data_IF_155411638376
#
_entry.id   IF_155411638376
#
_cell.length_a   1.000
_cell.length_b   1.000
_cell.length_c   1.000
_cell.angle_alpha   90.00
_cell.angle_beta   90.00
_cell.angle_gamma   90.00
#
_symmetry.space_group_name_H-M   'P 1'
#
loop_
_entity.id
_entity.type
_entity.pdbx_description
1 polymer ?
#
# COMPACT_ATOMS: atom_id res chain seq x y z
N UNK A 1 9.37 22.50 -0.35
CA UNK A 1 8.88 20.97 -0.31
C UNK A 1 7.15 20.77 -0.22
N UNK A 2 6.52 22.02 0.72
CA UNK A 2 5.26 21.80 1.11
C UNK A 2 4.57 22.11 -0.43
N UNK A 3 5.33 22.82 -1.74
CA UNK A 3 4.39 23.25 -2.81
C UNK A 3 4.26 22.49 -3.48
N UNK A 4 5.48 21.46 -4.27
CA UNK A 4 4.74 20.23 -4.73
C UNK A 4 3.77 19.15 -4.49
N UNK A 5 3.96 18.92 -3.36
CA UNK A 5 2.85 18.00 -2.06
C UNK A 5 1.50 18.76 -2.59
N UNK A 6 1.29 19.84 -2.36
CA UNK A 6 0.16 21.01 -2.66
C UNK A 6 -0.17 20.93 -3.67
N UNK A 7 0.40 20.85 -4.78
CA UNK A 7 -0.05 20.90 -5.92
C UNK A 7 -0.54 19.55 -6.86
N UNK A 8 0.18 18.27 -5.93
CA UNK A 8 -0.38 17.08 -6.44
C UNK A 8 -1.28 17.16 -5.66
N UNK A 9 -1.87 17.53 -4.65
CA UNK A 9 -3.23 17.16 -3.97
C UNK A 9 -4.35 17.97 -4.55
N UNK A 10 -3.88 19.57 -5.40
CA UNK A 10 -4.80 20.51 -5.71
C UNK A 10 -5.20 19.35 -6.98
N UNK A 11 -4.06 18.88 -7.90
CA UNK A 11 -4.75 18.14 -8.66
C UNK A 11 -5.29 16.90 -8.87
N UNK A 12 -5.70 16.48 -7.44
CA UNK A 12 -6.73 15.19 -7.27
C UNK A 12 -8.28 15.65 -7.44
N UNK A 13 -8.89 15.72 -8.72
CA UNK A 13 -10.07 16.00 -8.84
C UNK A 13 -10.99 15.09 -7.77
N UNK A 14 -12.26 15.56 -8.05
CA UNK A 14 -13.16 15.40 -6.79
C UNK A 14 -14.13 14.02 -7.92
N UNK A 15 -14.52 13.06 -7.62
CA UNK A 15 -15.20 11.87 -7.70
C UNK A 15 -16.16 12.45 -8.90
N UNK A 16 -16.78 11.90 -9.83
CA UNK A 16 -18.22 12.15 -11.05
C UNK A 16 -18.88 12.03 -10.26
N UNK A 17 -19.49 12.23 -9.58
CA UNK A 17 -21.16 11.32 -8.92
C UNK A 17 -22.06 11.43 -9.76
N UNK A 18 -22.07 12.38 -10.82
CA UNK A 18 -23.15 12.01 -11.94
C UNK A 18 -23.17 10.77 -12.96
N UNK A 19 -22.06 10.61 -13.20
CA UNK A 19 -21.52 8.80 -13.84
C UNK A 19 -21.59 7.79 -12.31
N UNK A 20 -21.61 7.98 -11.07
CA UNK A 20 -21.77 6.99 -10.50
C UNK A 20 -23.01 6.99 -10.19
N UNK A 21 -24.11 7.90 -10.46
CA UNK A 21 -25.38 7.36 -10.07
C UNK A 21 -25.93 6.98 -11.13
N UNK A 22 -25.69 7.62 -12.49
CA UNK A 22 -26.02 7.15 -13.55
C UNK A 22 -25.53 5.11 -13.93
N UNK A 23 -24.50 4.88 -13.44
CA UNK A 23 -24.21 3.40 -13.14
C UNK A 23 -25.16 2.87 -12.07
N UNK A 24 -25.38 3.35 -11.16
CA UNK A 24 -26.28 2.97 -10.47
C UNK A 24 -27.85 2.33 -11.01
N UNK A 25 -28.00 3.54 -11.32
CA UNK A 25 -29.68 3.88 -12.41
C UNK A 25 -29.06 2.46 -13.52
N UNK A 26 -28.48 2.56 -13.87
CA UNK A 26 -28.43 1.13 -15.14
C UNK A 26 -28.57 0.15 -14.44
N UNK A 27 -27.53 -0.40 -13.43
CA UNK A 27 -27.27 -1.61 -12.69
C UNK A 27 -29.03 -1.99 -12.26
N UNK A 28 -29.85 -1.34 -11.20
CA UNK A 28 -31.31 -1.35 -10.94
C UNK A 28 -31.78 -1.35 -12.05
N UNK A 29 -32.04 -1.15 -13.35
CA UNK A 29 -32.61 -1.64 -14.25
C UNK A 29 -32.28 -2.83 -14.64
N UNK A 30 -31.39 -3.24 -14.46
CA UNK A 30 -30.78 -4.61 -14.94
C UNK A 30 -31.83 -5.63 -14.06
N UNK A 31 -32.48 -6.71 -14.58
CA UNK A 31 -32.80 -8.06 -14.14
C UNK A 31 -32.07 -9.36 -13.62
N UNK A 32 -30.59 -8.65 -12.86
CA UNK A 32 -30.14 -9.48 -11.91
C UNK A 32 -29.90 -9.19 -10.53
N UNK A 33 -29.24 -10.38 -10.24
CA UNK A 33 -29.08 -9.96 -8.63
C UNK A 33 -27.89 -8.86 -7.94
N UNK A 34 -28.81 -7.97 -7.22
CA UNK A 34 -28.00 -6.83 -7.10
C UNK A 34 -27.17 -7.38 -5.85
N UNK A 35 -25.76 -7.53 -6.23
CA UNK A 35 -24.81 -7.75 -5.13
C UNK A 35 -24.33 -6.22 -4.59
N UNK A 36 -24.56 -5.78 -3.35
CA UNK A 36 -24.23 -4.36 -3.06
C UNK A 36 -23.03 -4.29 -3.01
N UNK A 37 -21.68 -4.89 -2.87
CA UNK A 37 -20.26 -4.39 -2.59
C UNK A 37 -19.80 -4.63 -4.48
N UNK A 38 -20.68 -5.22 -5.49
CA UNK A 38 -20.22 -4.95 -6.89
C UNK A 38 -20.90 -3.72 -7.70
N UNK A 39 -22.17 -3.91 -6.84
CA UNK A 39 -22.92 -2.39 -7.95
C UNK A 39 -22.11 -1.41 -7.09
N UNK A 40 -21.88 -0.90 -5.71
CA UNK A 40 -20.76 0.11 -5.41
C UNK A 40 -19.59 0.25 -5.88
N UNK A 41 -18.97 -0.89 -5.78
CA UNK A 41 -17.17 -0.69 -6.84
C UNK A 41 -17.71 -0.18 -8.54
N UNK A 42 -18.65 -0.97 -8.69
CA UNK A 42 -18.61 -0.30 -10.20
C UNK A 42 -19.58 1.03 -10.66
N UNK A 43 -20.27 1.90 -9.57
CA UNK A 43 -20.78 2.62 -9.39
C UNK A 43 -19.17 3.82 -9.18
N UNK A 44 -18.19 3.73 -8.11
CA UNK A 44 -17.03 4.22 -7.73
C UNK A 44 -15.72 4.21 -9.10
N UNK A 45 -15.93 2.95 -9.83
CA UNK A 45 -15.39 2.58 -11.15
C UNK A 45 -15.57 4.15 -12.00
N UNK A 46 -17.12 3.88 -12.46
CA UNK A 46 -17.71 4.62 -13.17
C UNK A 46 -17.60 6.38 -12.88
N UNK A 47 -17.18 6.50 -11.34
CA UNK A 47 -17.04 7.74 -11.64
C UNK A 47 -15.95 8.17 -11.66
N UNK A 48 -14.64 7.34 -11.10
CA UNK A 48 -13.37 7.35 -11.14
C UNK A 48 -13.27 7.80 -13.01
N UNK A 49 -13.54 6.89 -13.51
CA UNK A 49 -13.17 6.85 -14.78
C UNK A 49 -13.58 7.82 -15.87
N UNK A 50 -14.75 8.50 -15.31
CA UNK A 50 -15.73 9.56 -15.85
C UNK A 50 -16.68 8.79 -16.84
N UNK A 51 -16.99 7.34 -16.98
CA UNK A 51 -17.40 6.68 -18.29
C UNK A 51 -18.29 5.58 -17.41
N UNK A 52 -19.33 5.17 -18.04
CA UNK A 52 -20.14 3.78 -17.92
C UNK A 52 -19.45 2.61 -18.72
N UNK A 53 -18.33 2.71 -19.10
CA UNK A 53 -17.82 1.97 -20.54
C UNK A 53 -16.16 1.71 -19.94
N UNK A 54 -15.77 1.32 -18.54
CA UNK A 54 -14.14 1.48 -18.38
C UNK A 54 -13.40 0.58 -19.33
N UNK A 55 -12.47 1.03 -19.57
CA UNK A 55 -11.31 0.28 -20.58
C UNK A 55 -11.09 -1.03 -19.39
N UNK A 56 -10.77 -2.03 -20.09
CA UNK A 56 -9.67 -3.14 -19.48
C UNK A 56 -8.94 -2.57 -18.24
N UNK A 57 -8.86 -3.16 -17.23
CA UNK A 57 -8.08 -2.83 -16.31
C UNK A 57 -6.49 -3.24 -16.82
N UNK A 58 -6.05 -2.66 -16.71
CA UNK A 58 -4.53 -2.97 -16.42
C UNK A 58 -3.81 -2.45 -15.36
N UNK A 59 -3.38 -4.01 -14.70
CA UNK A 59 -3.36 -4.28 -13.39
C UNK A 59 -1.89 -4.59 -13.20
N UNK A 60 -1.74 -3.63 -11.78
CA UNK A 60 -0.49 -4.37 -11.29
C UNK A 60 -0.10 -4.15 -9.51
N UNK A 61 0.57 -5.30 -9.08
CA UNK A 61 0.93 -5.30 -7.66
C UNK A 61 2.13 -4.60 -7.11
N UNK A 62 1.93 -3.41 -6.73
CA UNK A 62 3.26 -2.70 -6.30
C UNK A 62 3.27 -3.02 -4.58
N UNK A 63 4.44 -3.57 -4.61
CA UNK A 63 4.98 -4.47 -3.29
C UNK A 63 6.16 -3.42 -2.51
N UNK A 64 5.74 -2.71 -1.42
CA UNK A 64 7.02 -1.88 -0.83
C UNK A 64 7.79 -3.05 0.11
N UNK A 65 8.75 -2.93 0.24
CA UNK A 65 10.14 -3.67 1.27
C UNK A 65 10.72 -2.53 1.65
N UNK A 66 10.39 -2.71 3.13
CA UNK A 66 11.11 -2.63 4.21
C UNK A 66 11.00 -2.89 5.29
N UNK A 67 12.08 -2.80 6.27
CA UNK A 67 12.15 -3.86 7.83
C UNK A 67 11.84 -2.52 8.72
N UNK A 68 11.21 -2.84 10.00
CA UNK A 68 10.68 -2.20 10.90
C UNK A 68 11.56 -2.52 12.57
N UNK A 69 12.56 -1.82 12.80
CA UNK A 69 12.79 -1.67 14.31
C UNK A 69 11.37 -1.47 15.45
N UNK A 70 10.41 -1.70 15.40
CA UNK A 70 9.45 -1.48 16.29
C UNK A 70 9.31 -2.18 17.64
N UNK A 71 10.55 -2.90 17.68
CA UNK A 71 10.04 -3.86 18.89
C UNK A 71 11.69 -3.93 19.49
N UNK A 72 12.38 -3.09 19.22
CA UNK A 72 13.93 -2.84 19.58
C UNK A 72 14.88 -3.70 19.14
N UNK A 73 14.18 -5.04 18.49
CA UNK A 73 15.04 -6.08 18.57
C UNK A 73 16.22 -6.41 17.59
N UNK A 74 17.30 -7.03 18.89
CA UNK A 74 18.40 -7.19 18.82
C UNK A 74 18.93 -8.54 18.02
N UNK A 75 18.14 -8.48 16.77
CA UNK A 75 17.69 -9.89 16.32
C UNK A 75 19.26 -10.14 15.27
N UNK A 76 20.18 -11.04 15.76
CA UNK A 76 20.92 -11.44 14.65
C UNK A 76 21.07 -11.30 13.36
N UNK A 77 19.56 -11.80 12.73
CA UNK A 77 19.25 -12.76 11.69
C UNK A 77 18.36 -10.98 11.05
N UNK A 78 18.80 -10.13 11.74
CA UNK A 78 17.99 -8.71 11.13
C UNK A 78 18.01 -8.76 9.58
N UNK A 79 16.79 -8.69 8.77
CA UNK A 79 16.38 -8.24 7.60
C UNK A 79 16.51 -9.84 6.85
N UNK A 80 17.14 -10.57 7.07
CA UNK A 80 17.66 -12.04 6.23
C UNK A 80 16.53 -12.67 5.79
N UNK A 81 15.29 -12.38 6.66
CA UNK A 81 13.77 -13.30 5.59
C UNK A 81 13.51 -12.49 5.10
N UNK A 82 13.13 -11.02 5.18
CA UNK A 82 13.13 -10.20 4.01
C UNK A 82 13.82 -10.08 3.00
N UNK A 83 15.16 -10.19 3.13
CA UNK A 83 15.70 -10.56 1.42
C UNK A 83 15.16 -11.74 0.83
N UNK A 84 15.26 -13.03 1.50
CA UNK A 84 14.81 -14.10 0.87
C UNK A 84 13.41 -14.04 0.21
N UNK A 85 12.49 -13.60 0.64
CA UNK A 85 11.60 -13.27 0.77
C UNK A 85 11.41 -12.22 -0.49
N UNK A 86 11.80 -11.10 -0.44
CA UNK A 86 11.99 -10.42 -1.65
C UNK A 86 12.72 -11.00 -2.83
N UNK A 87 13.84 -11.73 -2.68
CA UNK A 87 14.50 -12.42 -3.91
C UNK A 87 13.49 -13.68 -4.42
N UNK A 88 12.55 -13.95 -3.49
CA UNK A 88 12.12 -15.80 -4.23
C UNK A 88 10.52 -14.41 -4.94
N UNK A 89 10.22 -13.21 -4.49
CA UNK A 89 9.33 -12.53 -5.11
C UNK A 89 9.54 -11.73 -6.52
N UNK A 90 11.05 -11.33 -6.50
CA UNK A 90 11.53 -10.97 -8.00
C UNK A 90 12.02 -12.05 -8.35
N UNK A 91 12.01 -13.56 -8.52
CA UNK A 91 12.15 -14.27 -9.24
C UNK A 91 10.88 -15.45 -9.37
N UNK A 92 10.00 -14.26 -9.27
CA UNK A 92 8.65 -14.86 -10.05
C UNK A 92 7.78 -15.77 -8.82
N UNK A 93 8.29 -16.15 -7.92
CA UNK A 93 8.30 -17.76 -7.11
C UNK A 93 7.40 -17.63 -5.97
N UNK A 94 7.18 -16.27 -5.26
CA UNK A 94 6.61 -16.16 -4.15
C UNK A 94 4.65 -16.23 -4.45
N UNK A 95 3.66 -16.48 -3.71
CA UNK A 95 2.68 -16.60 -3.67
C UNK A 95 2.01 -15.63 -4.23
N UNK A 96 2.71 -14.17 -4.44
CA UNK A 96 1.64 -12.76 -4.95
C UNK A 96 1.79 -12.99 -6.13
N UNK A 97 3.10 -13.98 -6.96
CA UNK A 97 3.27 -13.52 -7.89
C UNK A 97 2.49 -14.61 -8.88
N UNK A 98 1.82 -15.88 -8.19
CA UNK A 98 1.01 -16.86 -8.78
C UNK A 98 -0.32 -16.55 -8.93
N UNK A 99 -0.96 -15.55 -7.78
CA UNK A 99 -2.47 -14.96 -7.93
C UNK A 99 -1.57 -13.50 -8.76
N UNK A 100 -1.31 -12.75 -8.88
CA UNK A 100 -0.70 -11.81 -9.75
C UNK A 100 -1.45 -12.38 -11.12
N UNK A 101 -0.67 -13.61 -11.54
CA UNK A 101 -0.60 -14.14 -12.65
C UNK A 101 -2.07 -14.63 -13.30
N UNK A 102 -2.68 -15.17 -12.60
CA UNK A 102 -4.32 -15.65 -12.32
C UNK A 102 -4.97 -14.77 -12.77
N UNK A 103 -4.90 -13.64 -12.57
CA UNK A 103 -5.93 -12.35 -12.47
C UNK A 103 -4.93 -11.16 -13.94
N UNK A 104 -3.81 -11.73 -14.34
CA UNK A 104 -3.06 -11.13 -15.30
C UNK A 104 -2.66 -9.40 -15.02
N UNK A 105 -2.50 -9.88 -13.76
CA UNK A 105 -1.64 -8.31 -13.22
C UNK A 105 -0.01 -8.27 -13.10
N UNK A 106 1.00 -7.61 -12.96
CA UNK A 106 2.12 -7.39 -12.68
C UNK A 106 2.90 -7.62 -11.62
N UNK A 107 3.55 -7.97 -11.66
CA UNK A 107 4.19 -7.29 -10.22
C UNK A 107 5.50 -6.55 -9.96
N UNK A 108 5.60 -5.79 -8.60
CA UNK A 108 6.47 -4.65 -9.12
C UNK A 108 6.94 -4.64 -7.91
N UNK A 109 8.39 -4.61 -7.27
CA UNK A 109 8.89 -5.27 -6.00
C UNK A 109 10.07 -3.81 -5.67
N UNK A 110 9.61 -3.23 -4.78
CA UNK A 110 10.56 -1.47 -4.35
C UNK A 110 10.81 -1.89 -3.27
N UNK A 111 12.35 -1.89 -3.30
CA UNK A 111 13.26 -1.70 -1.92
C UNK A 111 12.94 -0.06 -1.46
N UNK A 112 12.46 -0.22 -0.76
CA UNK A 112 12.16 1.33 0.32
C UNK A 112 13.02 1.42 1.36
N UNK A 113 13.59 0.02 2.03
CA UNK A 113 14.39 -0.10 3.46
C UNK A 113 14.34 -1.03 3.80
N UNK A 114 14.95 -2.25 3.39
CA UNK A 114 14.98 -3.27 3.86
C UNK A 114 16.75 -3.37 4.55
N UNK A 115 17.11 -3.93 5.71
CA UNK A 115 18.28 -4.04 6.44
C UNK A 115 19.26 -4.55 5.18
N UNK A 116 18.57 -5.46 4.40
CA UNK A 116 20.09 -6.34 3.46
C UNK A 116 20.00 -5.75 2.41
N UNK A 117 21.18 -5.50 1.53
CA UNK A 117 21.03 -5.19 0.33
C UNK A 117 20.73 -6.02 -0.44
N UNK A 118 19.87 -5.70 -1.75
CA UNK A 118 19.75 -6.28 -3.18
C UNK A 118 20.13 -5.87 -4.34
N UNK A 119 21.18 -6.43 -5.19
CA UNK A 119 21.31 -6.04 -6.54
C UNK A 119 20.50 -5.90 -7.13
N UNK A 120 20.13 -4.42 -7.62
CA UNK A 120 19.27 -4.23 -8.73
C UNK A 120 19.30 -5.54 -9.85
N UNK A 121 20.06 -6.01 -10.22
CA UNK A 121 19.95 -7.70 -10.99
C UNK A 121 19.38 -8.48 -10.48
N UNK A 122 18.58 -8.45 -9.43
CA UNK A 122 17.98 -9.43 -8.54
C UNK A 122 16.40 -9.42 -8.92
N UNK A 123 16.36 -8.36 -10.29
CA UNK A 123 14.93 -7.96 -10.25
C UNK A 123 14.10 -7.19 -9.35
N UNK A 124 14.93 -6.59 -8.31
CA UNK A 124 13.97 -5.53 -6.97
C UNK A 124 14.26 -4.00 -7.35
N UNK A 125 13.68 -2.76 -7.25
CA UNK A 125 14.17 -1.78 -7.73
C UNK A 125 14.64 -1.09 -6.70
N UNK A 126 15.73 -0.34 -6.38
CA UNK A 126 16.04 -0.20 -5.13
C UNK A 126 16.05 1.79 -5.22
N UNK A 127 14.84 1.61 -3.80
CA UNK A 127 14.21 3.19 -4.03
C UNK A 127 14.72 3.53 -2.47
N UNK A 128 16.04 2.74 -1.84
CA UNK A 128 16.15 2.15 -0.24
C UNK A 128 16.39 4.01 0.06
N UNK A 129 15.85 4.51 1.39
CA UNK A 129 16.01 5.84 2.06
C UNK A 129 16.80 5.28 2.91
N UNK A 130 16.73 4.50 3.62
CA UNK A 130 17.60 3.85 4.21
C UNK A 130 17.53 2.45 4.82
N UNK A 131 18.83 1.47 5.82
CA UNK A 131 19.13 -0.26 6.10
C UNK A 131 17.90 0.15 7.06
N UNK A 132 16.56 -0.11 7.34
CA UNK A 132 15.74 -0.57 8.20
C UNK A 132 15.15 0.70 9.21
N UNK A 133 13.91 0.90 9.65
CA UNK A 133 14.03 1.92 10.76
C UNK A 133 14.83 2.01 11.76
N UNK A 134 15.05 3.17 12.38
CA UNK A 134 15.20 3.08 13.78
C UNK A 134 14.50 2.79 14.84
N UNK A 135 14.14 2.25 15.87
CA UNK A 135 13.23 2.02 16.80
C UNK A 135 12.87 3.05 17.42
N UNK A 136 11.94 3.38 17.19
CA UNK A 136 10.78 4.54 17.75
C UNK A 136 10.87 5.17 18.88
N UNK A 137 10.52 3.74 19.93
CA UNK A 137 11.11 4.26 21.38
C UNK A 137 11.74 4.89 22.01
N UNK A 138 12.85 5.12 21.34
CA UNK A 138 14.38 5.61 21.54
C UNK A 138 14.31 7.11 20.39
N UNK A 139 13.41 7.34 19.68
CA UNK A 139 13.65 8.41 19.09
C UNK A 139 12.16 8.13 17.31
N UNK A 140 12.77 9.42 16.62
CA UNK A 140 12.03 9.49 15.52
C UNK A 140 12.64 7.89 14.67
N UNK A 141 11.63 6.98 13.88
CA UNK A 141 11.88 5.88 13.38
C UNK A 141 12.73 6.23 11.89
N UNK A 142 12.54 7.30 11.11
CA UNK A 142 12.88 7.69 10.14
C UNK A 142 13.75 9.58 10.46
N UNK A 143 14.46 9.85 9.44
CA UNK A 143 14.40 11.88 9.66
C UNK A 143 13.10 12.05 8.72
N UNK A 144 12.83 13.36 8.93
CA UNK A 144 12.05 14.53 7.54
C UNK A 144 12.51 13.87 6.20
N UNK A 145 13.54 14.18 5.84
CA UNK A 145 13.74 14.23 4.63
C UNK A 145 13.67 12.75 4.35
N UNK A 146 14.18 11.83 5.05
CA UNK A 146 14.04 9.85 4.79
C UNK A 146 12.49 9.44 3.94
N UNK A 147 11.43 10.39 4.95
CA UNK A 147 9.87 10.51 4.91
C UNK A 147 9.41 11.14 3.57
N UNK A 148 10.49 12.32 3.39
CA UNK A 148 9.99 12.80 2.42
C UNK A 148 10.26 11.84 0.82
N UNK A 149 10.81 11.35 1.29
CA UNK A 149 12.39 10.75 0.03
C UNK A 149 11.32 9.60 -0.46
N UNK A 150 10.86 9.22 0.30
CA UNK A 150 10.24 7.87 0.65
C UNK A 150 8.81 8.24 -0.06
N UNK A 151 8.30 9.23 0.19
CA UNK A 151 6.73 9.72 -0.36
C UNK A 151 7.13 10.42 -1.67
N UNK A 152 7.68 10.62 -2.10
CA UNK A 152 8.14 11.02 -3.65
C UNK A 152 8.44 10.19 -4.09
N UNK A 153 9.32 8.97 -4.14
CA UNK A 153 9.67 7.90 -4.65
C UNK A 153 7.64 7.46 -4.93
N UNK A 154 7.46 7.39 -3.94
CA UNK A 154 6.25 6.91 -4.18
C UNK A 154 5.18 7.38 -4.92
N UNK A 155 5.52 8.76 -5.33
CA UNK A 155 4.54 9.24 -6.18
C UNK A 155 4.96 9.20 -7.82
N UNK A 156 6.48 9.11 -7.67
CA UNK A 156 6.61 9.14 -9.43
C UNK A 156 6.57 7.81 -9.77
N UNK A 157 6.59 6.65 -9.10
CA UNK A 157 5.85 5.35 -8.80
C UNK A 157 4.58 5.59 -9.38
N UNK A 158 3.79 6.15 -8.74
CA UNK A 158 2.25 6.26 -9.49
C UNK A 158 2.18 7.12 -10.70
N UNK A 159 2.79 8.12 -10.92
CA UNK A 159 3.10 8.66 -12.11
C UNK A 159 3.94 7.87 -13.51
N UNK A 160 4.66 7.31 -12.83
CA UNK A 160 5.09 6.14 -14.24
C UNK A 160 4.40 5.00 -14.87
N UNK A 161 3.54 4.84 -13.71
CA UNK A 161 2.71 3.85 -13.93
C UNK A 161 1.24 3.99 -14.31
N UNK A 162 1.09 5.46 -14.17
CA UNK A 162 -0.33 5.73 -15.28
C UNK A 162 -0.25 6.44 -16.15
N UNK A 163 1.77 6.87 -16.78
CA UNK A 163 1.95 6.98 -17.92
C UNK A 163 2.24 5.85 -18.50
N UNK A 164 2.26 4.48 -18.38
CA UNK A 164 2.07 3.06 -18.71
C UNK A 164 0.48 2.27 -18.82
N UNK A 165 0.08 3.65 -18.77
CA UNK A 165 -1.52 3.33 -18.67
C UNK A 165 -2.11 1.96 -17.74
N UNK A 166 -1.56 1.60 -16.57
CA UNK A 166 -1.99 1.02 -15.06
C UNK A 166 -2.98 1.96 -14.73
N UNK A 167 -4.27 1.15 -14.55
CA UNK A 167 -5.31 2.34 -14.51
C UNK A 167 -6.13 1.03 -12.95
N UNK A 168 -5.34 -0.02 -12.23
CA UNK A 168 -5.75 -0.99 -11.02
C UNK A 168 -4.44 -1.18 -10.55
N UNK A 169 -4.40 -0.88 -9.47
CA UNK A 169 -2.43 -1.10 -8.78
C UNK A 169 -3.43 -1.63 -7.28
N UNK A 170 -2.60 -2.90 -7.28
CA UNK A 170 -2.82 -3.57 -5.46
C UNK A 170 -1.61 -3.33 -4.88
N UNK A 171 -1.24 -2.23 -3.15
CA UNK A 171 -0.12 -2.03 -2.61
C UNK A 171 -0.72 -3.20 -1.34
N UNK A 172 0.79 -3.67 -1.28
CA UNK A 172 1.10 -4.01 -0.64
C UNK A 172 2.59 -4.12 0.14
N UNK A 173 2.79 -4.51 1.31
CA UNK A 173 4.05 -4.53 1.95
C UNK A 173 5.04 -6.21 2.25
N UNK A 174 6.75 -5.71 2.81
CA UNK A 174 6.67 -7.23 2.80
C UNK A 174 8.04 -6.58 3.39
N UNK A 175 8.35 -7.27 4.75
CA UNK A 175 9.34 -6.80 5.63
C UNK A 175 9.28 -6.96 6.64
N UNK A 176 10.34 -7.13 7.62
CA UNK A 176 10.33 -7.61 9.09
C UNK A 176 9.21 -6.53 10.21
N UNK A 177 8.21 -6.70 10.77
CA UNK A 177 7.72 -5.92 11.34
C UNK A 177 6.50 -4.92 11.06
N UNK A 178 6.37 -5.35 9.36
CA UNK A 178 5.76 -4.41 8.85
C UNK A 178 4.05 -4.29 8.97
N UNK A 179 3.58 -5.44 9.21
CA UNK A 179 2.20 -5.66 9.92
C UNK A 179 1.88 -4.74 11.15
N UNK A 180 2.96 -4.55 12.00
CA UNK A 180 2.77 -4.41 13.25
C UNK A 180 3.19 -1.97 13.28
N UNK A 181 3.91 -1.90 12.51
CA UNK A 181 4.26 -0.71 11.78
C UNK A 181 2.95 -0.19 11.44
N UNK A 182 2.10 -1.06 10.72
CA UNK A 182 1.03 -0.24 10.47
C UNK A 182 -0.35 -0.45 10.92
N UNK A 183 -0.64 -1.16 11.77
CA UNK A 183 -1.24 -1.18 12.88
C UNK A 183 -0.82 0.37 13.88
N UNK A 184 0.54 0.44 14.24
CA UNK A 184 0.55 1.92 14.68
C UNK A 184 0.75 2.98 14.42
N UNK A 185 0.88 2.83 13.17
CA UNK A 185 0.55 4.20 12.55
C UNK A 185 -1.26 4.20 12.38
N UNK A 186 -1.88 2.82 12.06
CA UNK A 186 -3.20 3.43 12.03
C UNK A 186 -4.06 3.74 13.49
N UNK A 187 -3.26 2.93 14.56
CA UNK A 187 -3.52 3.71 16.25
C UNK A 187 -3.51 5.20 16.47
N UNK A 188 -2.27 5.51 15.56
CA UNK A 188 -1.75 6.49 16.02
C UNK A 188 -2.57 8.13 15.42
N UNK A 189 -3.25 7.47 14.23
CA UNK A 189 -3.81 8.26 13.17
C UNK A 189 -5.22 7.80 13.54
N UNK A 190 -5.69 7.27 14.21
CA UNK A 190 -7.59 7.21 14.79
C UNK A 190 -7.11 7.42 16.25
N UNK A 191 -6.68 7.98 16.97
CA UNK A 191 -6.39 8.12 18.47
C UNK A 191 -7.22 8.23 19.10
N UNK A 192 -8.66 9.10 18.54
CA UNK A 192 -9.27 9.46 18.96
C UNK A 192 -10.90 8.98 18.63
N UNK A 193 -10.82 7.71 17.71
CA UNK A 193 -11.33 6.82 16.89
C UNK A 193 -11.22 5.17 17.30
N UNK A 194 -10.33 4.92 18.33
CA UNK A 194 -10.22 3.66 18.32
C UNK A 194 -10.97 3.07 18.63
N UNK A 195 -12.58 3.43 19.09
CA UNK A 195 -13.81 2.52 19.04
C UNK A 195 -14.15 2.33 17.49
N UNK A 196 -13.56 3.13 16.48
CA UNK A 196 -14.38 2.99 14.89
C UNK A 196 -13.15 1.92 14.48
N UNK A 197 -12.20 0.91 15.33
CA UNK A 197 -11.22 0.06 14.47
C UNK A 197 -12.01 -0.84 14.22
N UNK A 198 -11.68 -1.63 12.70
CA UNK A 198 -12.56 -2.69 12.49
C UNK A 198 -12.44 -4.03 13.82
N UNK A 199 -13.68 -4.83 13.44
CA UNK A 199 -14.10 -6.10 14.95
C UNK A 199 -12.65 -7.23 15.19
N UNK A 200 -12.37 -6.72 13.27
CA UNK A 200 -10.85 -7.99 13.09
C UNK A 200 -9.60 -7.69 14.13
N UNK A 201 -9.75 -6.05 13.89
CA UNK A 201 -8.29 -5.36 14.85
C UNK A 201 -8.64 -5.59 16.08
N UNK A 202 -9.82 -5.18 17.02
CA UNK A 202 -10.19 -5.90 18.30
C UNK A 202 -10.37 -6.68 18.88
N UNK A 203 -10.29 -7.87 17.84
CA UNK A 203 -10.13 -9.23 18.20
C UNK A 203 -9.32 -9.96 18.82
N UNK A 204 -8.10 -9.50 18.97
CA UNK A 204 -6.46 -10.48 18.43
C UNK A 204 -5.80 -9.83 19.66
N UNK A 205 -5.99 -9.42 20.84
CA UNK A 205 -5.29 -8.55 22.31
C UNK A 205 -4.60 -7.56 21.68
N UNK A 206 -4.07 -7.62 20.47
CA UNK A 206 -3.04 -6.63 19.98
C UNK A 206 -3.30 -5.11 19.92
N UNK A 207 -4.47 -4.86 20.55
CA UNK A 207 -4.97 -3.41 20.84
C UNK A 207 -4.45 -2.62 22.11
N UNK A 208 -4.91 -3.85 23.00
CA UNK A 208 -4.37 -3.50 24.67
C UNK A 208 -2.75 -3.56 24.71
N UNK A 209 -1.81 -4.29 23.39
CA UNK A 209 -0.62 -4.21 23.46
C UNK A 209 0.26 -2.77 23.06
N UNK A 210 -0.62 -2.21 21.55
CA UNK A 210 -0.59 -1.47 21.22
C UNK A 210 -0.65 -0.01 21.80
N UNK A 211 -1.90 -0.25 23.10
CA UNK A 211 -2.08 0.87 23.76
C UNK A 211 -1.10 1.23 24.66
N UNK A 212 -0.38 -0.18 25.35
CA UNK A 212 0.48 -0.13 26.25
C UNK A 212 1.94 0.75 25.86
N UNK A 213 1.96 0.23 24.35
CA UNK A 213 3.38 0.93 23.83
C UNK A 213 3.45 2.53 23.32
N UNK A 214 1.67 3.22 23.00
CA UNK A 214 1.92 4.67 22.83
C UNK A 214 1.25 5.38 24.39
N UNK A 215 1.74 5.25 25.23
CA UNK A 215 1.50 5.69 26.90
C UNK A 215 3.07 5.73 27.14
#
# INVERSE_FOLDING_TARGET
>A
MDSVLEQVIAGIGPLNLEKTGECYAKLSSLAVPQDGNLTYLAGRIAGVSDTLQPSLLKKAVVLFAADHAVDGGENKTKGMGSKAAALEIAAGKGHINKVAHQIGAGVLLLDMGLEQNIPESEGVQDLKVMHGSHFWAKGPAMTEDQMLDAMFSGLQIGENLADEHYNALGLGNIGERGLLTAFILTAAFFRDSMNDLPSHMKSQGKLEQLTALMD
#
